data_IF_137650002188
#
_entry.id   IF_137650002188
#
_cell.length_a   1.000
_cell.length_b   1.000
_cell.length_c   1.000
_cell.angle_alpha   90.00
_cell.angle_beta   90.00
_cell.angle_gamma   90.00
#
_symmetry.space_group_name_H-M   'P 1'
#
loop_
_entity.id
_entity.type
_entity.pdbx_description
1 polymer ?
#
# COMPACT_ATOMS: atom_id res chain seq x y z
N UNK A 1 -12.46 -5.43 20.08
CA UNK A 1 -13.26 -5.83 19.94
C UNK A 1 -14.02 -6.10 19.13
N UNK A 2 -14.38 -7.62 18.28
CA UNK A 2 -15.17 -8.23 16.87
C UNK A 2 -16.62 -7.50 17.21
N UNK A 3 -16.90 -6.90 16.35
CA UNK A 3 -18.20 -6.42 15.97
C UNK A 3 -18.65 -7.25 15.24
N UNK A 4 -19.92 -8.70 15.77
CA UNK A 4 -20.45 -9.42 14.41
C UNK A 4 -20.70 -8.85 13.69
N UNK A 5 -20.55 -9.31 12.29
CA UNK A 5 -20.95 -9.31 10.95
C UNK A 5 -22.52 -9.25 11.01
N UNK A 6 -23.60 -9.26 12.36
CA UNK A 6 -24.83 -8.87 12.46
C UNK A 6 -25.14 -7.43 12.64
N UNK A 7 -23.70 -6.67 13.36
CA UNK A 7 -24.16 -5.54 13.41
C UNK A 7 -23.63 -4.50 12.55
N UNK A 8 -22.72 -5.09 11.76
CA UNK A 8 -22.58 -4.22 10.46
C UNK A 8 -23.89 -4.19 8.91
N UNK A 9 -24.59 -5.45 9.53
CA UNK A 9 -25.79 -5.53 8.56
C UNK A 9 -26.95 -4.54 8.88
N UNK A 10 -26.79 -4.17 10.12
CA UNK A 10 -28.21 -2.87 10.72
C UNK A 10 -27.40 -2.03 10.53
N UNK A 11 -26.42 -1.16 9.72
CA UNK A 11 -26.62 0.05 9.54
C UNK A 11 -26.01 0.12 8.19
N UNK A 12 -26.98 1.16 7.66
CA UNK A 12 -27.50 1.21 5.97
C UNK A 12 -26.48 1.31 5.11
N UNK A 13 -27.33 1.32 3.51
CA UNK A 13 -26.14 1.31 2.92
C UNK A 13 -25.90 2.70 2.20
N UNK A 14 -24.29 2.72 2.44
CA UNK A 14 -23.43 4.43 2.03
C UNK A 14 -23.62 4.46 0.73
N UNK A 15 -23.72 5.91 0.22
CA UNK A 15 -23.52 6.23 -0.94
C UNK A 15 -22.21 6.91 -0.86
N UNK A 16 -20.98 6.60 -1.22
CA UNK A 16 -19.16 7.16 -1.03
C UNK A 16 -18.72 7.80 -2.51
N UNK A 17 -18.44 8.72 -2.38
CA UNK A 17 -17.44 9.57 -3.36
C UNK A 17 -15.91 8.87 -2.79
N UNK A 18 -15.44 8.27 -3.52
CA UNK A 18 -13.77 8.00 -3.37
C UNK A 18 -12.69 8.61 -4.46
N UNK A 19 -12.17 9.67 -3.77
CA UNK A 19 -11.25 10.52 -4.58
C UNK A 19 -9.55 10.63 -4.78
N UNK A 20 -8.66 9.63 -6.12
CA UNK A 20 -7.73 10.38 -6.08
C UNK A 20 -7.05 10.94 -7.31
N UNK A 21 -5.86 11.71 -6.98
CA UNK A 21 -5.63 12.77 -8.35
C UNK A 21 -4.24 12.38 -9.25
N UNK A 22 -4.13 10.72 -8.99
CA UNK A 22 -2.85 10.29 -9.55
C UNK A 22 -3.01 10.07 -10.99
N UNK A 23 -2.57 9.85 -12.03
CA UNK A 23 -2.02 9.72 -13.14
C UNK A 23 -1.81 8.29 -13.62
N UNK A 24 -0.75 8.04 -12.78
CA UNK A 24 -0.14 6.86 -12.96
C UNK A 24 0.06 5.81 -11.67
N UNK A 25 -0.33 4.50 -11.89
CA UNK A 25 0.41 3.74 -11.01
C UNK A 25 0.93 3.69 -9.59
N UNK A 26 0.53 3.00 -8.70
CA UNK A 26 1.26 2.98 -7.74
C UNK A 26 0.68 2.09 -6.47
N UNK A 27 0.83 2.05 -5.23
CA UNK A 27 0.60 1.43 -4.25
C UNK A 27 -0.88 2.21 -4.13
N UNK A 28 -1.06 3.56 -4.15
CA UNK A 28 -2.60 4.30 -3.67
C UNK A 28 -3.70 4.57 -4.82
N UNK A 29 -3.11 4.17 -5.95
CA UNK A 29 -4.20 4.16 -7.00
C UNK A 29 -4.29 2.38 -6.43
N UNK A 30 -3.67 1.55 -6.34
CA UNK A 30 -4.21 0.22 -6.02
C UNK A 30 -5.12 -0.05 -4.77
N UNK A 31 -4.84 0.98 -3.74
CA UNK A 31 -5.63 0.93 -2.48
C UNK A 31 -6.74 1.45 -2.75
N UNK A 32 -7.33 2.49 -3.75
CA UNK A 32 -8.31 3.03 -4.10
C UNK A 32 -9.17 1.98 -4.48
N UNK A 33 -8.84 1.49 -5.96
CA UNK A 33 -9.19 0.09 -6.66
C UNK A 33 -9.59 -1.17 -5.40
N UNK A 34 -9.02 -1.52 -4.65
CA UNK A 34 -9.41 -2.62 -3.74
C UNK A 34 -10.51 -2.19 -3.02
N UNK A 35 -10.21 -1.27 -1.90
CA UNK A 35 -11.29 -0.67 -1.79
C UNK A 35 -12.56 -0.68 -2.18
N UNK A 36 -12.80 -0.20 -3.26
CA UNK A 36 -14.02 0.37 -3.76
C UNK A 36 -14.72 -1.08 -4.27
N UNK A 37 -13.73 -1.79 -4.30
CA UNK A 37 -14.62 -2.76 -5.20
C UNK A 37 -14.92 -4.29 -3.70
N UNK A 38 -13.97 -3.99 -2.94
CA UNK A 38 -14.73 -4.38 -1.77
C UNK A 38 -16.15 -3.89 -1.25
N UNK A 39 -16.03 -2.69 -0.80
CA UNK A 39 -17.32 -1.43 -0.72
C UNK A 39 -18.26 -2.08 -1.12
N UNK A 40 -17.94 -1.82 -2.66
CA UNK A 40 -19.19 -2.41 -3.26
C UNK A 40 -19.50 -3.74 -3.55
N UNK A 41 -18.69 -5.02 -2.96
CA UNK A 41 -19.24 -6.45 -2.24
C UNK A 41 -19.79 -6.33 -1.24
N UNK A 42 -19.67 -5.10 -0.03
CA UNK A 42 -20.28 -5.06 1.10
C UNK A 42 -21.40 -4.62 0.55
N UNK A 43 -22.10 -4.09 -1.09
CA UNK A 43 -23.54 -3.71 -1.08
C UNK A 43 -23.51 -2.22 -0.81
N UNK A 44 -22.47 -1.21 -0.83
CA UNK A 44 -22.43 0.50 -0.52
C UNK A 44 -22.23 1.02 -2.26
N UNK A 45 -22.56 1.67 -2.26
CA UNK A 45 -22.69 2.47 -3.76
C UNK A 45 -21.67 3.78 -3.40
N UNK A 46 -20.55 2.86 -4.11
CA UNK A 46 -19.61 3.67 -4.64
C UNK A 46 -19.14 3.89 -5.77
N UNK A 47 -18.41 5.70 -6.28
CA UNK A 47 -18.34 5.81 -7.12
C UNK A 47 -16.62 6.71 -6.94
N UNK A 48 -15.41 5.85 -7.99
CA UNK A 48 -14.47 6.59 -8.24
C UNK A 48 -14.42 8.02 -8.61
N UNK A 49 -13.93 9.14 -8.09
CA UNK A 49 -13.95 10.53 -8.58
C UNK A 49 -12.33 10.54 -8.83
N UNK A 50 -12.00 10.15 -10.46
CA UNK A 50 -10.41 10.64 -10.90
C UNK A 50 -10.28 11.30 -12.28
N UNK A 51 -9.16 11.35 -12.75
CA UNK A 51 -8.99 11.96 -14.57
C UNK A 51 -9.09 10.79 -15.33
N UNK A 52 -9.85 11.06 -16.68
CA UNK A 52 -10.36 10.41 -17.59
C UNK A 52 -9.12 9.20 -17.98
N UNK A 53 -7.94 9.98 -18.35
CA UNK A 53 -6.92 9.05 -18.88
C UNK A 53 -6.06 8.58 -18.02
N UNK A 54 -6.72 8.33 -16.54
CA UNK A 54 -5.67 7.30 -15.33
C UNK A 54 -5.73 6.34 -14.99
N UNK A 55 -4.26 5.67 -14.90
CA UNK A 55 -4.24 4.18 -14.41
C UNK A 55 -5.51 3.88 -13.52
N UNK A 56 -5.77 4.65 -12.73
CA UNK A 56 -7.26 4.48 -11.62
C UNK A 56 -8.71 4.13 -12.30
N UNK A 57 -8.39 4.57 -13.34
CA UNK A 57 -9.70 5.10 -13.90
C UNK A 57 -9.89 3.89 -14.93
N UNK A 58 -8.92 3.08 -16.13
CA UNK A 58 -9.23 2.23 -15.97
C UNK A 58 -9.27 0.57 -15.19
N UNK A 59 -8.16 0.92 -13.99
CA UNK A 59 -8.18 -0.05 -13.03
C UNK A 59 -9.81 -0.25 -12.39
N UNK A 60 -10.38 0.78 -12.49
CA UNK A 60 -11.21 0.99 -10.99
C UNK A 60 -12.89 0.40 -12.28
N UNK A 61 -12.46 0.58 -13.73
CA UNK A 61 -13.49 -0.07 -14.75
C UNK A 61 -13.16 -1.49 -14.77
N UNK A 62 -12.36 -2.29 -14.54
CA UNK A 62 -12.43 -3.46 -14.67
C UNK A 62 -12.37 -4.03 -13.50
N UNK A 63 -12.19 -3.57 -12.45
CA UNK A 63 -13.32 -3.78 -11.14
C UNK A 63 -14.28 -3.75 -11.07
N UNK A 64 -15.52 -3.02 -12.33
CA UNK A 64 -16.52 -3.12 -12.02
C UNK A 64 -17.49 -2.17 -11.11
N UNK A 65 -16.35 -1.29 -10.83
CA UNK A 65 -16.77 0.12 -9.65
C UNK A 65 -17.23 1.20 -10.93
N UNK A 66 -17.99 2.47 -9.82
CA UNK A 66 -18.54 3.34 -10.83
C UNK A 66 -16.98 4.26 -11.16
N UNK A 67 -17.48 4.92 -11.33
CA UNK A 67 -15.91 5.94 -12.37
C UNK A 67 -16.66 7.36 -12.91
N UNK A 68 -16.42 8.36 -12.04
CA UNK A 68 -16.72 9.81 -12.37
C UNK A 68 -15.37 10.09 -12.46
N UNK A 69 -15.27 10.76 -14.52
CA UNK A 69 -13.69 11.10 -14.66
C UNK A 69 -14.06 12.34 -14.88
N UNK A 70 -14.45 13.03 -14.29
CA UNK A 70 -14.80 15.22 -14.71
C UNK A 70 -13.61 15.82 -13.77
N UNK A 71 -13.05 15.21 -13.53
CA UNK A 71 -11.25 15.70 -12.77
C UNK A 71 -10.17 15.94 -13.48
N UNK A 72 -9.82 17.11 -13.55
CA UNK A 72 -8.60 17.33 -14.09
C UNK A 72 -7.40 17.23 -13.50
N UNK A 73 -7.19 17.29 -12.05
CA UNK A 73 -6.44 17.38 -11.06
C UNK A 73 -5.04 17.55 -11.57
N UNK A 74 -4.92 18.62 -11.74
CA UNK A 74 -3.84 19.64 -12.67
C UNK A 74 -2.86 20.36 -11.30
N UNK A 75 -1.70 19.48 -10.90
CA UNK A 75 -0.70 19.90 -10.09
C UNK A 75 -0.48 21.09 -10.36
N UNK A 76 0.12 22.02 -8.88
CA UNK A 76 0.59 23.49 -8.72
C UNK A 76 -0.57 24.26 -8.67
N UNK A 77 -0.49 26.12 -9.20
CA UNK A 77 -1.38 27.16 -8.67
C UNK A 77 -2.26 27.30 -10.15
N UNK A 78 -2.70 26.30 -10.85
CA UNK A 78 -3.79 26.20 -12.01
C UNK A 78 -5.36 26.74 -11.83
N UNK A 79 -5.37 28.06 -11.57
CA UNK A 79 -6.74 27.84 -10.55
C UNK A 79 -7.57 27.88 -11.30
N UNK A 80 -8.19 27.74 -13.27
CA UNK A 80 -8.89 27.32 -14.10
C UNK A 80 -9.35 26.07 -13.75
N UNK A 81 -8.18 25.32 -13.15
CA UNK A 81 -8.58 23.74 -13.00
C UNK A 81 -9.16 23.60 -11.74
N UNK A 82 -8.40 24.24 -10.98
CA UNK A 82 -9.06 24.23 -9.70
C UNK A 82 -10.73 24.31 -9.24
N UNK A 83 -10.77 25.61 -10.05
CA UNK A 83 -12.19 26.47 -9.90
C UNK A 83 -13.28 24.99 -10.81
N UNK A 84 -12.46 24.62 -12.18
CA UNK A 84 -13.24 23.49 -12.85
C UNK A 84 -13.47 22.14 -11.77
N UNK A 85 -12.57 21.65 -11.18
CA UNK A 85 -12.71 20.20 -9.91
C UNK A 85 -13.96 20.60 -9.50
N UNK A 86 -13.42 22.15 -8.33
CA UNK A 86 -14.64 22.22 -7.31
C UNK A 86 -16.03 22.45 -8.28
N UNK A 87 -15.95 22.71 -9.65
CA UNK A 87 -17.91 23.01 -9.86
C UNK A 87 -17.88 21.42 -9.98
N UNK A 88 -17.09 20.51 -10.41
CA UNK A 88 -17.61 19.48 -11.06
C UNK A 88 -18.24 18.32 -9.57
N UNK A 89 -17.41 18.45 -8.57
CA UNK A 89 -17.91 17.88 -7.58
C UNK A 89 -18.92 18.37 -6.59
N UNK A 90 -19.00 19.64 -7.06
CA UNK A 90 -20.37 20.57 -6.53
C UNK A 90 -21.37 20.18 -7.13
N UNK A 91 -21.56 19.65 -8.75
CA UNK A 91 -22.61 19.05 -9.40
C UNK A 91 -22.67 17.65 -8.77
N UNK A 92 -22.11 17.21 -8.49
CA UNK A 92 -21.76 15.25 -8.24
C UNK A 92 -22.58 15.24 -6.82
N UNK A 93 -22.16 16.39 -6.00
CA UNK A 93 -22.78 16.76 -4.45
C UNK A 93 -24.14 16.46 -4.73
N UNK A 94 -24.61 17.73 -5.48
CA UNK A 94 -26.13 17.81 -5.75
C UNK A 94 -27.12 16.95 -6.04
N UNK A 95 -25.90 16.30 -7.58
CA UNK A 95 -26.84 15.27 -8.32
C UNK A 95 -27.25 13.84 -7.19
N UNK A 96 -26.34 13.61 -6.89
CA UNK A 96 -25.43 11.84 -6.03
C UNK A 96 -25.83 11.83 -4.68
N UNK A 97 -26.15 12.79 -4.27
CA UNK A 97 -25.74 13.23 -2.50
C UNK A 97 -25.41 11.99 -2.12
N UNK A 98 -23.76 12.08 -1.79
CA UNK A 98 -23.11 10.94 -1.41
C UNK A 98 -23.39 11.38 0.04
N UNK A 99 -23.37 10.24 1.04
CA UNK A 99 -22.74 10.26 2.75
C UNK A 99 -21.49 10.18 3.08
N UNK A 100 -20.55 9.91 2.12
CA UNK A 100 -18.82 9.83 2.32
C UNK A 100 -18.26 10.68 1.39
N UNK A 101 -17.19 12.09 1.32
CA UNK A 101 -15.98 12.31 0.30
C UNK A 101 -15.19 11.30 0.88
N UNK A 102 -14.48 10.76 0.16
CA UNK A 102 -13.42 9.82 0.81
C UNK A 102 -12.41 10.68 -0.24
N UNK A 103 -11.57 11.62 0.08
CA UNK A 103 -9.91 11.66 -0.52
C UNK A 103 -8.79 10.93 -0.32
N UNK A 104 -8.39 10.91 -0.87
CA UNK A 104 -7.11 9.97 -1.03
C UNK A 104 -5.24 10.88 -1.55
N UNK A 105 -5.61 11.44 -1.96
CA UNK A 105 -4.08 12.76 -2.26
C UNK A 105 -4.46 14.10 -1.51
N UNK A 106 -3.23 15.35 -1.79
CA UNK A 106 -3.71 16.51 -1.64
C UNK A 106 -4.38 17.06 -2.27
N UNK A 107 -4.41 17.00 -3.21
CA UNK A 107 -5.53 18.41 -4.36
C UNK A 107 -6.34 17.67 -4.05
N UNK A 108 -7.45 16.39 -4.35
CA UNK A 108 -8.36 15.96 -3.92
C UNK A 108 -8.96 16.49 -3.06
N UNK A 109 -8.19 16.40 -1.78
CA UNK A 109 -8.47 16.70 -0.58
C UNK A 109 -9.09 18.40 -0.79
N UNK A 110 -8.14 19.09 -0.86
CA UNK A 110 -8.30 20.02 -0.83
C UNK A 110 -9.38 20.73 -2.21
N UNK A 111 -9.79 20.01 -2.90
CA UNK A 111 -11.03 19.93 -4.02
C UNK A 111 -12.01 19.98 -3.17
N UNK A 112 -12.40 18.64 -2.89
CA UNK A 112 -13.11 18.01 -1.95
C UNK A 112 -14.09 18.92 -0.61
N UNK A 113 -13.23 19.38 -0.03
CA UNK A 113 -12.86 20.45 1.25
C UNK A 113 -13.65 21.71 1.10
N UNK A 114 -13.26 22.00 -0.27
CA UNK A 114 -13.83 23.19 -0.50
C UNK A 114 -15.46 23.33 -1.42
N UNK A 115 -15.32 22.17 -1.88
CA UNK A 115 -16.76 21.93 -2.46
C UNK A 115 -17.86 21.53 -1.68
N UNK A 116 -17.27 21.17 -0.63
CA UNK A 116 -18.61 20.90 0.68
C UNK A 116 -18.69 21.95 1.57
N UNK A 117 -17.69 22.23 1.74
CA UNK A 117 -17.90 23.98 2.22
C UNK A 117 -18.93 24.91 1.79
N UNK A 118 -18.42 25.06 0.14
CA UNK A 118 -19.51 25.78 -0.48
C UNK A 118 -20.93 25.40 -0.43
N UNK A 119 -21.06 24.33 -0.20
CA UNK A 119 -22.55 23.81 0.13
C UNK A 119 -22.88 23.56 1.61
N UNK A 120 -22.32 24.47 2.56
CA UNK A 120 -22.66 24.27 4.13
C UNK A 120 -22.19 22.93 4.48
N UNK A 121 -21.44 22.59 4.16
CA UNK A 121 -20.97 21.20 4.71
C UNK A 121 -21.92 20.16 4.76
N UNK A 122 -22.90 19.48 3.94
CA UNK A 122 -23.87 18.49 3.64
C UNK A 122 -23.52 17.31 3.66
N UNK A 123 -22.10 16.73 3.44
CA UNK A 123 -21.49 15.47 3.46
C UNK A 123 -20.28 15.40 4.53
N UNK A 124 -20.38 14.23 5.08
CA UNK A 124 -19.30 13.94 5.75
C UNK A 124 -17.49 13.50 4.84
N UNK A 125 -16.96 14.28 5.65
CA UNK A 125 -15.35 14.34 4.49
C UNK A 125 -14.35 13.42 5.34
N UNK A 126 -14.18 12.64 4.79
CA UNK A 126 -12.98 11.31 5.68
C UNK A 126 -11.50 11.52 4.28
N UNK A 127 -10.69 11.17 4.71
CA UNK A 127 -9.35 11.33 4.44
C UNK A 127 -8.27 10.32 4.48
N UNK A 128 -8.19 9.38 3.89
CA UNK A 128 -6.62 8.33 3.92
C UNK A 128 -5.34 9.51 3.69
N UNK A 129 -4.44 8.80 4.47
CA UNK A 129 -3.35 9.16 4.90
C UNK A 129 -2.18 8.30 4.47
N UNK A 130 -1.36 7.88 3.02
CA UNK A 130 -0.43 6.61 2.53
C UNK A 130 1.38 7.71 2.58
N UNK A 131 1.19 8.12 3.41
CA UNK A 131 2.63 8.82 3.61
C UNK A 131 3.17 9.02 4.96
N UNK A 132 4.89 8.75 4.86
CA UNK A 132 5.04 9.75 6.06
C UNK A 132 5.78 11.16 5.65
N UNK A 133 5.21 11.37 4.53
CA UNK A 133 6.13 13.03 4.41
C UNK A 133 5.17 14.33 5.42
N UNK A 134 6.35 15.20 5.64
CA UNK A 134 5.23 16.34 6.60
C UNK A 134 4.50 16.89 6.30
N UNK A 135 3.26 17.42 6.89
CA UNK A 135 2.77 18.72 6.67
C UNK A 135 2.71 19.55 7.23
N UNK A 136 2.86 20.57 6.05
CA UNK A 136 3.21 21.80 6.61
C UNK A 136 1.76 22.48 7.71
N UNK A 137 2.18 23.46 9.37
CA UNK A 137 1.73 23.58 9.93
C UNK A 137 0.73 24.97 9.83
N UNK A 138 0.44 25.73 8.63
CA UNK A 138 0.00 26.78 7.96
C UNK A 138 -1.55 26.83 8.38
N UNK A 139 -1.88 27.95 8.77
CA UNK A 139 -3.31 27.68 9.00
C UNK A 139 -4.16 27.54 8.43
N UNK A 140 -4.27 27.60 7.00
CA UNK A 140 -5.02 26.72 5.70
C UNK A 140 -5.18 25.05 5.70
N UNK A 141 -3.63 24.99 6.19
CA UNK A 141 -4.06 23.24 6.34
C UNK A 141 -4.46 22.53 7.83
N UNK A 142 -4.63 23.88 8.98
CA UNK A 142 -5.51 23.89 10.44
C UNK A 142 -6.93 24.07 9.76
N UNK A 143 -7.30 24.25 9.31
CA UNK A 143 -8.61 24.88 8.83
C UNK A 143 -8.90 23.25 8.16
N UNK A 144 -8.30 23.20 7.67
CA UNK A 144 -8.54 21.73 6.44
C UNK A 144 -8.44 20.80 7.10
N UNK A 145 -7.80 20.32 7.88
CA UNK A 145 -7.75 19.07 8.74
C UNK A 145 -9.03 19.56 10.00
N UNK A 146 -8.61 20.31 10.67
CA UNK A 146 -9.28 20.27 11.78
C UNK A 146 -10.85 21.05 12.17
N UNK A 147 -11.16 21.58 10.53
CA UNK A 147 -12.74 22.08 10.72
C UNK A 147 -13.19 21.37 9.32
N UNK A 148 -12.16 21.56 8.37
CA UNK A 148 -13.22 21.17 7.14
C UNK A 148 -13.33 19.64 6.96
N UNK A 149 -12.29 18.56 7.57
CA UNK A 149 -12.18 17.31 7.87
C UNK A 149 -12.60 16.62 8.86
N UNK A 150 -13.96 15.81 8.86
CA UNK A 150 -14.45 15.06 9.81
C UNK A 150 -13.92 14.15 10.28
N UNK A 151 -12.91 13.03 10.00
CA UNK A 151 -12.38 12.06 10.55
C UNK A 151 -11.09 11.59 9.21
N UNK A 152 -9.92 11.00 9.80
CA UNK A 152 -8.67 10.54 8.85
C UNK A 152 -8.37 8.94 9.26
N UNK A 153 -7.95 8.40 8.09
CA UNK A 153 -7.18 6.88 8.03
C UNK A 153 -6.00 6.97 8.01
N UNK A 154 -4.85 6.97 8.87
CA UNK A 154 -3.47 6.08 8.51
C UNK A 154 -3.45 4.99 8.63
N UNK A 155 -2.69 4.60 7.13
CA UNK A 155 -2.67 3.60 6.55
C UNK A 155 -1.25 2.59 7.74
N UNK A 156 -1.20 3.02 8.37
CA UNK A 156 0.13 2.45 9.72
C UNK A 156 0.27 3.25 11.02
N UNK A 157 0.46 2.47 11.91
CA UNK A 157 0.78 3.15 13.25
C UNK A 157 2.21 4.37 12.93
N UNK A 158 3.10 3.96 12.22
CA UNK A 158 4.21 5.40 12.09
C UNK A 158 3.33 6.50 11.31
N UNK A 159 2.72 6.54 10.64
CA UNK A 159 1.62 7.75 9.64
C UNK A 159 0.88 8.15 10.69
N UNK A 160 0.21 7.89 11.62
CA UNK A 160 -0.77 8.03 12.66
C UNK A 160 0.17 9.07 13.78
N UNK A 161 0.98 8.25 14.40
CA UNK A 161 1.99 8.87 15.40
C UNK A 161 2.33 10.29 14.65
N UNK A 162 3.30 10.37 13.68
CA UNK A 162 3.49 11.30 12.93
C UNK A 162 2.67 12.49 13.14
N UNK A 163 1.29 12.38 12.73
CA UNK A 163 -0.10 13.10 12.21
C UNK A 163 -0.67 13.25 13.79
N UNK A 164 -0.96 12.62 14.59
CA UNK A 164 -1.43 12.78 15.84
C UNK A 164 -0.94 13.44 17.09
N UNK A 165 1.02 13.99 17.10
CA UNK A 165 1.44 14.92 17.45
C UNK A 165 2.01 15.92 17.09
N UNK A 166 1.20 16.74 15.97
CA UNK A 166 1.00 17.88 14.77
C UNK A 166 -0.03 18.40 15.69
N UNK A 167 -0.24 20.37 15.94
CA UNK A 167 -1.50 20.71 16.25
C UNK A 167 -2.27 20.95 14.91
N UNK A 168 -1.92 20.54 14.26
CA UNK A 168 -3.03 20.72 12.63
C UNK A 168 -3.68 19.62 12.75
N UNK A 169 -3.81 18.48 13.45
CA UNK A 169 -4.58 16.98 13.73
C UNK A 169 -5.40 17.07 14.47
N UNK A 170 -6.22 16.39 14.82
CA UNK A 170 -6.64 15.62 15.80
C UNK A 170 -7.03 14.81 16.20
N UNK A 171 -5.96 13.61 16.89
CA UNK A 171 -5.54 12.51 17.07
C UNK A 171 -7.17 11.28 17.63
N UNK A 172 -8.40 12.27 18.06
CA UNK A 172 -9.36 11.56 18.72
C UNK A 172 -10.17 11.24 17.62
N UNK A 173 -10.17 12.03 16.16
CA UNK A 173 -10.49 11.96 15.32
C UNK A 173 -9.39 11.70 13.80
N UNK A 174 -9.01 10.71 14.51
CA UNK A 174 -7.74 9.26 13.47
C UNK A 174 -8.12 8.41 13.67
N UNK A 175 -7.93 7.06 12.86
CA UNK A 175 -7.62 5.60 13.44
C UNK A 175 -6.23 5.03 11.95
N UNK A 176 -6.09 3.78 12.66
CA UNK A 176 -5.38 2.85 11.91
C UNK A 176 -5.73 2.06 10.79
N UNK A 177 -5.77 1.96 9.91
CA UNK A 177 -6.56 0.87 8.83
C UNK A 177 -4.88 0.51 7.84
N UNK A 178 -4.35 -0.46 8.02
CA UNK A 178 -3.71 -1.15 7.70
C UNK A 178 -4.37 -1.79 5.94
N UNK A 179 -3.54 -1.53 4.68
CA UNK A 179 -3.54 -1.92 3.54
C UNK A 179 -4.12 -3.58 3.76
N UNK A 180 -4.71 -3.88 2.68
CA UNK A 180 -5.07 -5.59 2.75
C UNK A 180 -4.68 -5.88 1.06
N UNK A 181 -4.30 -7.48 1.45
CA UNK A 181 -3.83 -8.25 0.09
C UNK A 181 -4.88 -9.86 -0.11
N UNK A 182 -5.57 -9.98 -1.09
CA UNK A 182 -6.20 -10.94 -1.98
C UNK A 182 -5.80 -12.28 -1.55
N UNK A 183 -5.57 -13.36 -0.53
CA UNK A 183 -5.02 -14.47 0.04
C UNK A 183 -5.60 -15.47 -0.96
N UNK A 184 -6.32 -15.22 -1.43
CA UNK A 184 -6.48 -16.45 -2.60
C UNK A 184 -5.99 -15.96 -4.03
N UNK A 185 -5.69 -14.75 -4.40
CA UNK A 185 -5.20 -14.45 -5.12
C UNK A 185 -3.35 -14.72 -5.07
N UNK A 186 -3.29 -14.44 -4.20
CA UNK A 186 -1.67 -14.73 -3.31
C UNK A 186 -1.49 -16.02 -2.66
N UNK A 187 -1.72 -17.23 -3.39
CA UNK A 187 -1.55 -18.68 -2.46
C UNK A 187 0.18 -18.73 -3.05
N UNK A 188 0.50 -19.91 -1.92
CA UNK A 188 1.52 -20.87 -2.08
C UNK A 188 1.00 -21.47 -3.46
N UNK A 189 1.36 -22.55 -4.54
CA UNK A 189 0.94 -23.04 -5.53
C UNK A 189 2.29 -24.11 -6.14
N UNK A 190 2.68 -25.03 -6.19
CA UNK A 190 3.83 -25.52 -6.13
C UNK A 190 4.04 -26.10 -7.57
N UNK A 191 3.22 -25.97 -8.80
CA UNK A 191 3.26 -26.11 -9.96
C UNK A 191 3.43 -24.88 -10.96
N UNK A 192 2.87 -23.61 -10.49
CA UNK A 192 3.22 -22.26 -10.58
C UNK A 192 4.83 -22.06 -10.33
N UNK A 193 4.88 -22.32 -8.82
CA UNK A 193 7.19 -22.68 -8.42
C UNK A 193 7.87 -23.04 -9.23
N UNK A 194 7.39 -24.10 -9.92
CA UNK A 194 8.38 -24.98 -10.68
C UNK A 194 8.02 -24.40 -11.86
N UNK A 195 6.80 -23.96 -12.50
CA UNK A 195 7.05 -23.43 -14.03
C UNK A 195 7.77 -22.05 -13.81
N UNK A 196 7.54 -21.20 -12.57
CA UNK A 196 8.12 -20.02 -12.32
C UNK A 196 9.68 -19.62 -12.36
N UNK A 197 10.27 -20.82 -11.69
CA UNK A 197 11.42 -20.74 -11.30
C UNK A 197 11.94 -21.70 -12.75
N UNK A 198 11.93 -22.27 -13.31
CA UNK A 198 12.48 -22.94 -14.90
C UNK A 198 12.62 -21.31 -15.91
N UNK A 199 11.59 -21.03 -16.00
CA UNK A 199 11.19 -19.76 -16.80
C UNK A 199 12.82 -18.86 -16.58
N UNK A 200 12.98 -18.62 -15.42
CA UNK A 200 13.98 -17.66 -14.52
C UNK A 200 15.24 -18.58 -14.39
N UNK A 201 15.37 -19.94 -15.02
CA UNK A 201 16.21 -20.54 -15.30
C UNK A 201 17.40 -21.22 -13.62
N UNK A 202 16.02 -20.94 -12.67
CA UNK A 202 16.68 -21.43 -11.31
C UNK A 202 16.34 -23.22 -10.74
N UNK A 203 17.83 -23.40 -10.40
CA UNK A 203 17.90 -24.92 -10.25
C UNK A 203 17.21 -25.05 -9.05
N UNK A 204 16.85 -26.85 -8.68
CA UNK A 204 15.73 -26.83 -7.26
C UNK A 204 16.36 -26.86 -6.18
N UNK A 205 17.97 -26.46 -5.93
CA UNK A 205 18.59 -26.20 -4.66
C UNK A 205 18.80 -24.93 -4.72
N UNK A 206 18.72 -23.91 -5.62
CA UNK A 206 18.77 -22.59 -5.68
C UNK A 206 17.91 -22.06 -4.50
N UNK A 207 18.64 -21.25 -4.00
CA UNK A 207 17.87 -19.94 -2.68
C UNK A 207 17.74 -18.58 -3.50
N UNK A 208 16.39 -18.95 -3.88
CA UNK A 208 15.82 -17.33 -4.47
C UNK A 208 15.79 -15.86 -3.35
N UNK A 209 17.05 -14.85 -2.95
CA UNK A 209 15.98 -14.09 -2.58
C UNK A 209 15.63 -12.90 -3.57
N UNK A 210 14.13 -12.15 -3.21
CA UNK A 210 13.38 -11.80 -3.86
C UNK A 210 12.92 -10.68 -3.45
N UNK A 211 12.99 -9.79 -4.31
CA UNK A 211 12.63 -8.11 -3.91
C UNK A 211 11.58 -7.70 -5.12
N UNK A 212 10.36 -7.34 -4.57
CA UNK A 212 9.42 -6.83 -5.70
C UNK A 212 9.01 -5.85 -5.37
N UNK A 213 9.51 -5.06 -5.46
CA UNK A 213 9.79 -3.37 -5.45
C UNK A 213 10.36 -2.36 -6.74
N UNK A 214 9.78 -0.94 -6.86
CA UNK A 214 10.21 -0.37 -8.01
C UNK A 214 11.66 -0.10 -7.47
N UNK A 215 12.63 0.10 -8.67
CA UNK A 215 13.57 0.65 -8.86
C UNK A 215 14.50 1.84 -8.58
N UNK A 216 14.11 2.22 -7.28
CA UNK A 216 14.39 3.52 -7.07
C UNK A 216 15.18 3.42 -5.51
N UNK A 217 15.87 4.79 -5.23
CA UNK A 217 17.07 4.96 -3.94
C UNK A 217 15.92 4.31 -2.88
N UNK A 218 15.35 4.62 -2.31
CA UNK A 218 14.46 4.62 -1.42
C UNK A 218 13.97 2.95 -0.78
N UNK A 219 13.90 1.97 -2.17
CA UNK A 219 13.98 0.84 -1.68
C UNK A 219 14.95 -0.38 -1.53
N UNK A 220 16.05 0.42 -1.09
CA UNK A 220 17.21 0.46 -0.65
C UNK A 220 18.18 -1.59 -1.59
N UNK A 221 17.71 -1.32 -2.67
CA UNK A 221 18.49 -2.64 -3.27
C UNK A 221 19.87 -2.87 -3.29
N UNK A 222 20.44 -1.53 -2.99
CA UNK A 222 21.59 -1.93 -3.11
C UNK A 222 22.60 -2.05 -1.59
N UNK A 223 21.30 -2.57 -1.10
CA UNK A 223 22.20 -3.29 0.88
C UNK A 223 21.80 -4.70 0.49
N UNK A 224 20.97 -5.09 -0.85
CA UNK A 224 20.69 -6.11 -0.90
C UNK A 224 21.82 -7.29 -1.88
N UNK A 225 22.33 -5.71 -2.58
CA UNK A 225 23.16 -6.28 -3.64
C UNK A 225 25.08 -6.54 -2.47
N UNK A 226 24.88 -5.75 -1.80
CA UNK A 226 25.98 -5.65 -0.77
C UNK A 226 26.23 -6.93 0.19
N UNK A 227 25.11 -7.13 0.88
CA UNK A 227 24.69 -8.33 1.39
C UNK A 227 25.05 -9.64 0.42
N UNK A 228 24.45 -9.66 -0.68
CA UNK A 228 24.45 -10.71 -1.44
C UNK A 228 26.14 -10.95 -1.84
N UNK A 229 26.59 -10.35 -2.03
CA UNK A 229 28.37 -10.16 -2.43
C UNK A 229 28.60 -11.20 -1.29
N UNK A 230 28.39 -10.66 0.18
CA UNK A 230 29.10 -11.59 0.99
C UNK A 230 28.88 -12.84 1.06
N UNK A 231 26.72 -13.66 1.16
CA UNK A 231 26.67 -14.54 1.56
C UNK A 231 26.88 -15.63 -0.07
N UNK A 232 27.44 -15.14 -1.21
CA UNK A 232 27.34 -15.72 -1.91
C UNK A 232 29.08 -16.50 -2.15
N UNK A 233 29.56 -16.48 -1.03
CA UNK A 233 30.91 -17.18 -0.99
C UNK A 233 30.57 -18.02 0.03
N UNK A 234 29.23 -17.96 0.67
CA UNK A 234 29.49 -19.19 1.26
C UNK A 234 28.50 -19.87 0.73
N UNK A 235 27.70 -19.22 0.32
CA UNK A 235 26.33 -20.26 -0.50
C UNK A 235 26.02 -19.70 -1.79
N UNK A 236 26.96 -20.76 -2.65
CA UNK A 236 27.21 -20.37 -3.77
C UNK A 236 25.84 -20.77 -4.39
N UNK A 237 24.79 -21.18 -4.10
CA UNK A 237 23.66 -21.27 -4.98
C UNK A 237 22.25 -20.25 -4.38
N UNK A 238 22.47 -18.97 -3.89
CA UNK A 238 21.83 -18.08 -3.78
C UNK A 238 21.74 -17.65 -5.33
N UNK A 239 20.67 -17.25 -5.59
CA UNK A 239 20.02 -16.15 -6.51
C UNK A 239 19.45 -14.39 -6.22
N UNK A 240 19.30 -13.82 -7.09
CA UNK A 240 18.60 -12.40 -6.63
C UNK A 240 17.58 -12.51 -8.19
N UNK A 241 16.22 -12.35 -7.56
CA UNK A 241 15.39 -12.40 -8.53
C UNK A 241 14.74 -10.69 -8.06
N UNK A 242 14.70 -9.56 -8.95
CA UNK A 242 14.09 -8.45 -8.70
C UNK A 242 12.87 -7.83 -9.55
N UNK A 243 12.04 -7.55 -9.26
CA UNK A 243 10.83 -7.80 -9.99
C UNK A 243 10.14 -6.52 -9.97
N UNK A 244 10.61 -5.56 -10.97
CA UNK A 244 9.71 -4.25 -11.08
C UNK A 244 10.79 -3.22 -12.03
N UNK A 245 10.22 -1.79 -11.96
CA UNK A 245 10.87 -1.01 -13.00
C UNK A 245 11.23 0.39 -11.92
N UNK A 246 12.38 1.11 -12.48
CA UNK A 246 12.22 2.30 -12.16
C UNK A 246 13.75 3.19 -13.08
N UNK A 247 14.04 4.41 -12.04
CA UNK A 247 14.91 4.97 -12.97
C UNK A 247 16.23 4.45 -12.58
N UNK A 248 16.49 3.79 -11.31
CA UNK A 248 17.65 3.51 -11.79
C UNK A 248 18.11 2.12 -11.97
N UNK A 249 17.04 1.44 -12.67
CA UNK A 249 17.52 -0.09 -13.81
C UNK A 249 19.08 -0.53 -13.91
N UNK A 250 19.25 0.50 -14.94
CA UNK A 250 20.83 0.44 -15.62
C UNK A 250 21.94 0.99 -14.61
N UNK A 251 22.03 1.74 -13.66
CA UNK A 251 22.51 1.82 -12.22
C UNK A 251 22.75 0.63 -11.73
N UNK A 252 21.52 -0.08 -11.36
CA UNK A 252 21.47 -1.45 -10.27
C UNK A 252 22.23 -2.73 -11.14
N UNK A 253 22.36 -2.26 -12.59
CA UNK A 253 22.47 -3.45 -13.15
C UNK A 253 24.05 -3.03 -13.62
N UNK A 254 24.51 -2.51 -13.56
CA UNK A 254 25.86 -1.94 -13.30
C UNK A 254 26.51 -1.89 -12.36
N UNK A 255 25.65 -2.10 -11.41
CA UNK A 255 26.56 -2.15 -10.00
C UNK A 255 26.41 -3.58 -9.55
N UNK A 256 25.73 -4.29 -9.99
CA UNK A 256 25.72 -5.73 -9.89
C UNK A 256 26.59 -6.50 -10.76
N UNK A 257 26.95 -5.61 -11.83
CA UNK A 257 27.75 -5.89 -12.68
C UNK A 257 29.26 -6.28 -12.18
N UNK A 258 29.93 -4.77 -11.07
CA UNK A 258 30.65 -4.52 -10.77
C UNK A 258 31.02 -5.30 -8.66
N UNK A 259 29.89 -5.85 -8.48
CA UNK A 259 30.10 -6.49 -7.47
C UNK A 259 30.07 -8.02 -7.61
N UNK A 260 30.11 -8.45 -9.39
CA UNK A 260 30.31 -9.42 -9.80
C UNK A 260 29.21 -10.58 -9.40
N UNK A 261 27.78 -9.70 -9.46
CA UNK A 261 26.83 -10.18 -9.11
C UNK A 261 25.79 -10.72 -10.16
N UNK A 262 26.33 -10.28 -11.69
CA UNK A 262 25.57 -10.53 -12.66
C UNK A 262 24.92 -12.06 -12.94
N UNK A 263 26.33 -12.83 -12.81
CA UNK A 263 25.59 -14.25 -13.02
C UNK A 263 24.40 -14.84 -12.24
N UNK A 264 24.08 -14.29 -11.29
CA UNK A 264 23.17 -14.45 -10.20
C UNK A 264 22.22 -14.04 -9.46
N UNK A 265 21.74 -12.63 -10.75
CA UNK A 265 20.96 -11.37 -10.40
C UNK A 265 19.84 -11.57 -11.67
N UNK A 266 18.85 -12.05 -11.53
CA UNK A 266 17.81 -11.51 -12.73
C UNK A 266 16.95 -10.48 -12.29
N UNK A 267 17.42 -9.73 -13.63
CA UNK A 267 15.74 -8.49 -13.52
C UNK A 267 14.77 -8.75 -14.65
N UNK A 268 13.71 -8.99 -13.45
CA UNK A 268 12.04 -9.23 -14.63
C UNK A 268 11.66 -8.57 -15.07
N UNK A 269 11.76 -6.93 -15.04
CA UNK A 269 11.28 -6.15 -15.16
C UNK A 269 10.32 -5.92 -14.36
N UNK A 270 8.98 -5.45 -14.96
CA UNK A 270 7.46 -4.93 -14.79
C UNK A 270 6.85 -6.38 -15.24
N UNK A 271 5.97 -7.18 -14.07
CA UNK A 271 5.50 -8.23 -13.95
C UNK A 271 3.34 -7.80 -13.76
N UNK A 272 2.72 -8.11 -14.64
CA UNK A 272 1.64 -8.23 -14.53
C UNK A 272 0.98 -10.29 -13.91
N UNK A 273 2.29 -10.47 -13.50
CA UNK A 273 1.49 -11.86 -13.43
C UNK A 273 2.27 -12.08 -11.75
N UNK A 274 2.14 -10.96 -11.44
CA UNK A 274 3.46 -10.40 -10.29
C UNK A 274 2.91 -11.83 -8.71
N UNK A 275 2.18 -12.00 -8.73
CA UNK A 275 1.27 -13.33 -8.01
C UNK A 275 1.85 -14.92 -8.32
N UNK A 276 2.24 -14.98 -10.19
CA UNK A 276 3.10 -15.68 -10.30
C UNK A 276 4.71 -16.04 -9.78
N UNK A 277 5.00 -14.94 -10.32
CA UNK A 277 6.62 -14.57 -10.24
C UNK A 277 7.15 -14.76 -8.26
N UNK A 278 6.61 -14.31 -7.56
CA UNK A 278 6.85 -14.42 -6.46
C UNK A 278 6.87 -15.92 -5.23
N UNK A 279 6.18 -16.97 -6.47
CA UNK A 279 6.34 -18.55 -6.21
C UNK A 279 7.86 -18.81 -6.16
N UNK A 280 8.94 -18.18 -6.66
CA UNK A 280 9.95 -18.44 -7.13
C UNK A 280 10.99 -18.19 -6.02
N UNK A 281 10.04 -17.17 -5.13
CA UNK A 281 11.42 -16.37 -4.29
C UNK A 281 11.25 -17.80 -2.53
N UNK A 282 12.39 -17.35 -2.45
CA UNK A 282 12.45 -18.41 -0.63
C UNK A 282 12.81 -17.39 0.74
N UNK A 283 13.00 -16.09 -0.11
CA UNK A 283 13.09 -15.45 1.03
C UNK A 283 13.17 -13.99 0.81
N UNK A 284 12.15 -13.32 1.17
CA UNK A 284 11.55 -11.81 0.47
C UNK A 284 12.58 -10.93 1.17
N UNK A 285 12.85 -10.32 0.40
CA UNK A 285 13.68 -8.72 0.99
C UNK A 285 13.36 -7.68 1.28
N UNK A 286 13.02 -6.77 1.77
CA UNK A 286 12.84 -5.01 1.49
C UNK A 286 13.49 -4.38 2.26
N UNK A 287 15.16 -3.85 1.70
CA UNK A 287 15.80 -3.31 2.27
C UNK A 287 15.32 -1.41 2.52
N UNK A 288 14.03 -1.14 2.71
CA UNK A 288 13.71 0.13 1.97
C UNK A 288 14.60 0.82 3.45
N UNK A 289 14.27 2.27 2.58
CA UNK A 289 15.54 3.13 3.60
C UNK A 289 14.15 4.77 3.63
N UNK A 290 13.64 4.68 2.65
CA UNK A 290 12.12 5.88 2.46
C UNK A 290 11.11 5.25 2.01
N UNK A 291 9.86 5.87 2.60
CA UNK A 291 8.68 5.84 1.92
C UNK A 291 7.86 4.32 1.91
N UNK A 292 7.93 4.09 3.14
CA UNK A 292 7.38 2.35 3.32
C UNK A 292 6.42 2.44 4.33
N UNK A 293 5.08 3.09 4.27
CA UNK A 293 4.43 3.32 5.03
C UNK A 293 3.48 2.33 4.90
N UNK A 294 3.05 1.47 4.10
CA UNK A 294 1.90 0.11 4.60
C UNK A 294 2.40 -0.92 2.84
N UNK A 295 3.43 -1.42 3.04
CA UNK A 295 3.69 -2.39 1.81
C UNK A 295 3.11 -3.32 1.10
N UNK A 296 2.27 -3.31 -0.03
CA UNK A 296 1.67 -4.72 -0.34
C UNK A 296 2.47 -5.79 -1.43
N UNK A 297 4.07 -5.27 -1.27
CA UNK A 297 4.37 -6.28 -2.04
C UNK A 297 5.02 -6.96 -0.70
N UNK A 298 5.47 -6.57 0.67
CA UNK A 298 5.90 -7.17 1.50
C UNK A 298 4.13 -8.39 1.59
N UNK A 299 3.01 -7.53 1.85
CA UNK A 299 1.81 -8.40 2.27
C UNK A 299 1.97 -9.65 1.25
N UNK A 300 2.19 -9.24 -0.03
CA UNK A 300 1.55 -9.95 -1.26
C UNK A 300 2.75 -11.43 -0.97
N UNK A 301 4.39 -11.49 -0.61
CA UNK A 301 5.43 -12.17 -0.44
C UNK A 301 4.71 -12.78 0.62
N UNK A 302 4.04 -12.15 1.79
CA UNK A 302 4.10 -13.03 3.26
C UNK A 302 2.88 -14.04 2.94
N UNK A 303 1.86 -13.90 2.32
CA UNK A 303 0.52 -14.10 1.68
C UNK A 303 0.85 -15.76 0.92
N UNK A 304 2.02 -15.49 0.12
CA UNK A 304 2.43 -17.11 -0.42
C UNK A 304 3.09 -17.23 0.38
N UNK A 305 3.49 -17.33 1.53
CA UNK A 305 4.39 -18.16 2.42
C UNK A 305 6.16 -17.85 2.49
N UNK A 306 6.40 -16.77 1.81
CA UNK A 306 7.65 -16.20 1.96
C UNK A 306 8.02 -15.64 3.05
N UNK A 307 8.88 -15.71 3.60
CA UNK A 307 9.64 -15.28 5.57
C UNK A 307 10.45 -14.20 4.64
N UNK A 308 10.01 -13.11 5.61
CA UNK A 308 10.27 -11.31 5.19
C UNK A 308 11.97 -11.19 5.71
N UNK A 309 12.84 -10.97 5.06
CA UNK A 309 13.72 -10.26 5.68
C UNK A 309 13.46 -8.19 5.41
N UNK A 310 13.41 -7.89 6.46
CA UNK A 310 12.69 -5.99 5.87
C UNK A 310 13.14 -5.32 7.02
N UNK A 311 13.56 -3.92 6.62
CA UNK A 311 13.85 -3.07 7.40
C UNK A 311 12.64 -2.30 8.47
N UNK A 312 13.27 -2.07 9.59
CA UNK A 312 12.58 -1.27 10.50
C UNK A 312 12.50 -0.07 9.70
N UNK A 313 11.33 0.67 8.52
CA UNK A 313 11.01 1.58 8.44
C UNK A 313 9.66 1.89 8.32
N UNK A 314 8.77 2.78 8.42
CA UNK A 314 7.37 2.98 8.22
C UNK A 314 6.69 2.00 9.20
N UNK A 315 5.56 1.40 8.71
CA UNK A 315 4.60 0.24 9.24
C UNK A 315 5.09 -1.23 8.58
N UNK A 316 6.22 -1.68 8.31
CA UNK A 316 7.11 -2.92 7.77
C UNK A 316 6.82 -3.51 9.41
N UNK A 317 7.54 -2.90 10.46
CA UNK A 317 7.01 -3.74 11.68
C UNK A 317 5.83 -3.93 12.42
N UNK A 318 5.16 -3.02 11.88
CA UNK A 318 3.56 -3.69 12.10
C UNK A 318 3.27 -5.15 11.23
N UNK A 319 3.75 -5.09 9.79
CA UNK A 319 3.15 -6.23 8.58
C UNK A 319 4.08 -7.42 9.22
N UNK A 320 5.31 -7.43 9.47
CA UNK A 320 6.25 -7.92 9.96
C UNK A 320 6.83 -8.46 11.33
N UNK A 321 6.70 -9.48 12.02
CA UNK A 321 6.05 -9.97 13.39
C UNK A 321 7.78 -10.74 13.22
N UNK A 322 8.82 -9.64 13.70
CA UNK A 322 10.37 -10.28 14.22
C UNK A 322 10.60 -11.33 14.69
N UNK A 323 11.26 -12.58 14.18
CA UNK A 323 11.92 -13.97 14.24
C UNK A 323 10.69 -14.78 14.42
N UNK A 324 9.18 -14.52 13.95
CA UNK A 324 7.92 -14.63 13.64
C UNK A 324 7.49 -14.98 12.40
N UNK A 325 7.16 -14.34 11.68
CA UNK A 325 7.07 -14.16 9.97
C UNK A 325 8.74 -13.91 9.18
N UNK A 326 9.52 -13.34 9.58
CA UNK A 326 11.06 -13.27 9.55
C UNK A 326 11.56 -12.36 10.67
N UNK A 327 12.53 -11.26 9.47
CA UNK A 327 13.36 -10.53 10.70
C UNK A 327 13.20 -9.19 10.23
N UNK A 328 13.31 -8.45 11.16
CA UNK A 328 13.18 -6.95 11.37
C UNK A 328 14.84 -6.29 11.27
N UNK A 329 15.47 -5.70 10.19
CA UNK A 329 16.64 -5.23 10.70
C UNK A 329 16.87 -3.87 10.82
N UNK A 330 17.60 -3.03 11.27
CA UNK A 330 17.97 -1.50 10.97
C UNK A 330 18.09 -0.79 9.83
N UNK A 331 17.28 -0.20 9.46
CA UNK A 331 17.40 0.21 8.11
C UNK A 331 19.14 1.45 7.79
N UNK A 332 18.72 1.02 6.24
CA UNK A 332 20.28 1.57 6.07
C UNK A 332 21.49 0.67 6.16
N UNK A 333 21.56 -0.53 7.05
CA UNK A 333 22.39 -1.56 7.33
C UNK A 333 22.62 -2.39 6.65
N UNK A 334 24.14 -3.10 7.23
CA UNK A 334 24.38 -4.48 5.55
C UNK A 334 24.53 -5.54 6.43
N UNK A 335 25.31 -5.71 7.85
CA UNK A 335 25.82 -6.45 8.48
C UNK A 335 24.34 -7.18 8.83
N UNK A 336 23.27 -6.39 9.76
CA UNK A 336 22.43 -7.03 10.54
C UNK A 336 21.46 -7.97 9.47
N UNK A 337 21.66 -7.24 8.02
CA UNK A 337 20.80 -7.51 6.31
C UNK A 337 21.35 -9.40 6.44
N UNK A 338 22.70 -9.29 6.49
CA UNK A 338 23.45 -10.61 6.07
C UNK A 338 23.15 -11.88 6.94
N UNK A 339 23.10 -11.01 8.30
CA UNK A 339 22.88 -12.39 9.44
C UNK A 339 21.76 -12.81 9.29
N UNK A 340 20.55 -11.98 9.01
CA UNK A 340 19.28 -12.26 8.89
C UNK A 340 19.18 -13.21 7.72
N UNK A 341 19.54 -12.84 6.34
CA UNK A 341 19.27 -13.81 5.28
C UNK A 341 19.79 -15.07 5.78
N UNK A 342 21.21 -14.84 6.35
CA UNK A 342 21.75 -16.39 6.27
C UNK A 342 21.23 -17.34 7.47
N UNK A 343 20.73 -16.76 8.42
CA UNK A 343 19.87 -17.33 9.09
C UNK A 343 19.07 -18.20 8.68
N UNK A 344 18.37 -17.67 7.73
CA UNK A 344 17.28 -18.01 6.96
C UNK A 344 17.31 -18.83 5.92
N UNK A 345 19.04 -18.72 5.10
CA UNK A 345 19.22 -19.41 4.25
C UNK A 345 19.61 -20.99 4.85
N UNK A 346 20.84 -20.90 5.72
CA UNK A 346 20.98 -21.86 6.89
C UNK A 346 19.97 -23.12 6.97
N UNK A 347 18.67 -22.79 7.28
CA UNK A 347 17.97 -23.00 7.82
C UNK A 347 16.81 -23.10 7.30
N UNK A 348 16.60 -24.08 6.49
CA UNK A 348 15.00 -24.71 5.85
C UNK A 348 14.19 -24.60 6.54
N UNK A 349 13.89 -25.50 7.97
CA UNK A 349 12.84 -25.28 8.53
C UNK A 349 12.76 -24.05 9.57
N UNK A 350 13.19 -23.22 9.88
CA UNK A 350 13.29 -21.72 10.34
C UNK A 350 12.03 -21.01 9.22
N UNK A 351 12.78 -21.30 7.68
CA UNK A 351 12.30 -20.61 6.55
C UNK A 351 10.81 -21.23 6.34
N UNK A 352 10.67 -22.38 6.22
CA UNK A 352 8.91 -22.79 6.06
C UNK A 352 8.09 -22.46 7.60
N UNK A 353 8.87 -22.29 8.85
CA UNK A 353 7.66 -22.00 9.62
C UNK A 353 7.94 -20.46 9.75
N UNK A 354 8.50 -19.89 9.56
CA UNK A 354 8.30 -18.22 9.16
C UNK A 354 7.41 -18.17 8.01
N UNK A 355 8.00 -18.84 6.86
CA UNK A 355 6.59 -18.50 6.02
C UNK A 355 5.26 -18.52 6.04
N UNK A 356 4.92 -19.96 7.06
CA UNK A 356 3.41 -20.49 6.86
C UNK A 356 2.63 -19.23 8.19
N UNK A 357 3.75 -19.07 9.29
CA UNK A 357 3.09 -18.06 9.93
C UNK A 357 3.18 -16.90 9.31
N UNK A 358 3.97 -15.96 8.41
CA UNK A 358 3.84 -14.71 7.50
C UNK A 358 2.47 -15.13 6.70
N UNK A 359 2.28 -15.94 6.28
CA UNK A 359 0.46 -16.33 5.53
C UNK A 359 -0.43 -16.47 6.56
N UNK A 360 -0.64 -17.11 7.99
CA UNK A 360 -1.42 -16.89 8.92
C UNK A 360 -1.96 -15.36 9.27
N UNK A 361 -0.74 -14.79 9.25
CA UNK A 361 -0.99 -13.25 9.49
C UNK A 361 -1.65 -12.46 8.54
N UNK A 362 -1.16 -12.77 7.35
CA UNK A 362 -2.41 -11.76 6.38
C UNK A 362 -3.84 -12.07 6.21
N UNK A 363 -3.44 -13.87 6.19
CA UNK A 363 -4.73 -14.07 6.22
C UNK A 363 -6.01 -13.73 7.35
N UNK A 364 -5.38 -13.41 8.92
CA UNK A 364 -6.10 -13.00 9.58
C UNK A 364 -6.69 -11.40 9.92
N UNK A 365 -4.90 -10.66 9.52
CA UNK A 365 -4.77 -9.18 10.08
C UNK A 365 -5.46 -8.22 8.27
N UNK A 366 -4.55 -9.04 7.36
CA UNK A 366 -4.24 -7.65 6.19
C UNK A 366 -5.32 -8.27 5.06
N UNK A 367 -6.40 -8.73 4.95
CA UNK A 367 -7.06 -8.95 3.97
C UNK A 367 -7.62 -7.70 3.30
N UNK A 368 -8.21 -8.17 2.09
CA UNK A 368 -9.00 -7.09 1.66
C UNK A 368 -10.44 -6.38 2.01
N UNK A 369 -10.65 -7.67 3.01
CA UNK A 369 -12.02 -7.70 3.33
C UNK A 369 -12.31 -6.80 5.10
N UNK A 370 -11.24 -7.49 5.19
CA UNK A 370 -10.80 -6.44 7.20
C UNK A 370 -10.35 -5.13 6.41
N UNK A 371 -9.74 -4.70 5.33
CA UNK A 371 -9.56 -3.19 4.86
C UNK A 371 -10.65 -2.62 5.11
N UNK A 372 -12.30 -3.25 4.13
CA UNK A 372 -13.47 -2.58 3.81
C UNK A 372 -13.97 -2.78 4.93
N UNK A 373 -14.05 -3.69 5.75
CA UNK A 373 -15.02 -3.75 7.31
C UNK A 373 -14.23 -2.63 7.95
N UNK A 374 -12.88 -2.45 8.64
CA UNK A 374 -12.55 -1.22 8.91
C UNK A 374 -12.57 0.32 8.57
N UNK A 375 -13.04 0.61 7.43
CA UNK A 375 -13.39 1.45 6.58
C UNK A 375 -14.74 1.80 6.49
N UNK A 376 -15.52 1.32 6.86
CA UNK A 376 -17.06 1.30 7.09
C UNK A 376 -17.10 1.72 8.71
N UNK A 377 -16.03 0.75 9.57
CA UNK A 377 -16.10 0.89 10.57
C UNK A 377 -15.87 2.74 11.00
N UNK A 378 -15.14 3.19 10.28
CA UNK A 378 -13.94 4.54 10.10
C UNK A 378 -15.28 5.57 9.89
N UNK A 379 -15.99 4.88 8.70
CA UNK A 379 -17.03 6.02 7.95
C UNK A 379 -18.23 6.61 9.07
N UNK A 380 -18.86 5.55 10.05
CA UNK A 380 -19.48 5.71 10.57
C UNK A 380 -19.16 6.71 11.88
N UNK A 381 -17.61 6.35 12.24
CA UNK A 381 -16.94 7.41 13.22
C UNK A 381 -16.91 8.34 12.66
N UNK A 382 -17.03 8.68 11.60
CA UNK A 382 -16.77 9.97 10.73
C UNK A 382 -18.35 10.45 10.77
N UNK A 383 -19.37 9.75 10.53
CA UNK A 383 -21.07 10.16 10.03
C UNK A 383 -21.00 10.90 11.99
N UNK A 384 -20.64 10.02 12.74
CA UNK A 384 -21.30 10.54 14.39
C UNK A 384 -20.41 11.68 14.53
N UNK A 385 -19.11 12.44 13.89
CA UNK A 385 -18.25 13.20 14.41
C UNK A 385 -18.83 14.52 13.57
N UNK A 386 -19.44 14.13 12.29
CA UNK A 386 -20.02 15.27 11.66
C UNK A 386 -21.30 15.83 12.03
N UNK A 387 -22.21 14.38 12.72
CA UNK A 387 -23.37 15.26 13.26
C UNK A 387 -23.37 15.88 14.58
N UNK A 388 -22.22 15.65 14.93
CA UNK A 388 -22.36 16.33 16.32
C UNK A 388 -21.80 17.28 16.38
N UNK A 389 -20.70 17.59 15.19
CA UNK A 389 -20.15 19.15 14.77
C UNK A 389 -21.21 20.12 13.80
N UNK A 390 -22.52 19.42 13.45
CA UNK A 390 -23.40 20.63 12.77
C UNK A 390 -24.58 20.68 14.04
#
# INVERSE_FOLDING_TARGET
VTISNTETQRRGKLKILITDPHLKGGGQVRYVVNLSRELARLGHAVTIGCKADSVLAEGAREAGCNVFEGFAYRGGLRLRCWLKDIAQERRFIESEQPDILHANGSQDHWVSAVANRLKGFPVTMVRTRHNTYSVNERWVNRILNLVWTDYQIAVCEAVHELRATRPVFDASRMCVIHNGVDPSAFRPDTDTRRRVRAEFGFAEDDIVLGMAARLTVAKGHQFLFRAATDLRTRHPNIRLLLLGQGDLANELERLAGELGLAGITTFAGFRNDIADCIQAFDIGVQPSIDCEASSFSVMEQMATEVPMVASDHGGTKEIVRHCQDGYIVPQGTVEPLIEALEKLIANPDIRRDMGTSARRRIADEFTLEKLAERTVEAYHRALDVHRARK
#
